data_IF_172399836403
#
_entry.id   IF_172399836403
#
_cell.length_a   1.000
_cell.length_b   1.000
_cell.length_c   1.000
_cell.angle_alpha   90.00
_cell.angle_beta   90.00
_cell.angle_gamma   90.00
#
_symmetry.space_group_name_H-M   'P 1'
#
loop_
_entity.id
_entity.type
_entity.pdbx_description
1 polymer ?
#
# COMPACT_ATOMS: atom_id res chain seq x y z
N UNK A 1 1.96 -1.64 -31.05
CA UNK A 1 2.57 -1.15 -30.01
C UNK A 1 2.11 -0.03 -29.36
N UNK A 2 1.48 0.07 -28.57
CA UNK A 2 0.89 1.56 -27.77
C UNK A 2 2.00 2.21 -27.24
N UNK A 3 2.04 3.21 -28.35
CA UNK A 3 3.47 4.16 -27.31
C UNK A 3 2.65 4.88 -26.24
N UNK A 4 3.50 3.89 -24.52
CA UNK A 4 3.25 4.32 -23.29
C UNK A 4 3.29 5.67 -23.30
N UNK A 5 2.42 6.94 -23.31
CA UNK A 5 2.63 7.82 -22.95
C UNK A 5 3.35 8.74 -21.31
N UNK A 6 4.42 8.36 -21.08
CA UNK A 6 5.44 7.97 -19.84
C UNK A 6 4.15 9.33 -18.80
N UNK A 7 3.17 8.88 -18.37
CA UNK A 7 2.48 10.02 -17.23
C UNK A 7 3.73 10.87 -16.33
N UNK A 8 4.35 11.96 -16.93
CA UNK A 8 5.11 12.63 -15.86
C UNK A 8 4.08 13.25 -14.61
N UNK A 9 4.21 13.48 -13.65
CA UNK A 9 4.04 13.43 -12.04
C UNK A 9 4.48 14.78 -12.16
N UNK A 10 3.54 15.99 -12.56
CA UNK A 10 3.84 17.17 -12.14
C UNK A 10 3.86 17.54 -10.42
N UNK A 11 3.51 17.20 -9.75
CA UNK A 11 3.03 17.07 -8.46
C UNK A 11 3.88 16.46 -7.63
N UNK A 12 4.33 16.44 -5.99
CA UNK A 12 4.75 15.45 -5.15
C UNK A 12 3.36 14.79 -4.41
N UNK A 13 3.15 13.82 -4.45
CA UNK A 13 2.13 12.73 -3.70
C UNK A 13 2.21 12.12 -2.96
N UNK A 14 2.00 12.84 -1.30
CA UNK A 14 2.13 12.26 -0.10
C UNK A 14 1.55 11.06 -0.12
N UNK A 15 2.15 9.49 0.58
CA UNK A 15 1.49 8.25 0.86
C UNK A 15 1.69 7.78 1.82
N UNK A 16 1.30 6.61 2.54
CA UNK A 16 1.71 5.46 3.43
C UNK A 16 2.00 4.54 2.75
N UNK A 17 2.91 4.12 3.05
CA UNK A 17 3.88 2.95 2.71
C UNK A 17 3.02 1.98 3.66
N UNK A 18 2.29 0.45 3.17
CA UNK A 18 1.89 -0.41 3.94
C UNK A 18 1.20 -0.12 5.09
N UNK A 19 -0.14 0.64 4.61
CA UNK A 19 -0.57 0.71 5.17
C UNK A 19 -1.87 0.68 6.48
N UNK A 20 -1.49 -0.98 6.19
CA UNK A 20 -2.41 -2.03 7.10
C UNK A 20 -2.01 -2.40 8.42
N UNK A 21 -0.45 -2.13 8.19
CA UNK A 21 0.28 -2.68 9.64
C UNK A 21 0.00 -1.93 10.96
N UNK A 22 -0.83 -1.01 11.05
CA UNK A 22 -0.97 -0.92 12.55
C UNK A 22 -2.40 -1.25 12.88
N UNK A 23 -2.42 -2.82 11.89
CA UNK A 23 -3.90 -3.99 12.64
C UNK A 23 -2.60 -4.85 13.49
N UNK A 24 -4.09 -5.48 14.18
CA UNK A 24 -2.97 -6.70 14.88
C UNK A 24 -2.29 -8.02 14.04
N UNK A 25 -1.24 -8.50 14.05
CA UNK A 25 -1.38 -9.93 13.84
C UNK A 25 -2.45 -10.77 14.20
N UNK A 26 -3.38 -11.49 13.43
CA UNK A 26 -3.81 -12.59 13.43
C UNK A 26 -3.47 -13.85 14.07
N UNK A 27 -2.02 -14.52 14.55
CA UNK A 27 -1.25 -15.20 15.31
C UNK A 27 -0.42 -14.11 16.36
N UNK A 28 -1.34 -14.78 17.56
CA UNK A 28 -0.57 -13.65 18.48
C UNK A 28 1.05 -14.32 19.10
N UNK A 29 1.62 -15.09 18.73
CA UNK A 29 3.32 -15.59 18.62
C UNK A 29 4.10 -14.34 17.55
N UNK A 30 3.41 -14.23 16.64
CA UNK A 30 3.97 -13.62 15.65
C UNK A 30 3.75 -11.46 16.04
N UNK A 31 3.27 -11.73 17.37
CA UNK A 31 3.06 -10.13 17.64
C UNK A 31 4.24 -9.46 17.86
N UNK A 32 5.46 -9.61 18.71
CA UNK A 32 6.85 -9.16 18.68
C UNK A 32 7.62 -9.03 17.60
N UNK A 33 7.55 -9.93 16.99
CA UNK A 33 8.00 -9.86 15.49
C UNK A 33 7.65 -9.20 14.38
N UNK A 34 6.42 -8.50 14.72
CA UNK A 34 5.26 -7.82 14.11
C UNK A 34 5.89 -6.28 14.12
N UNK A 35 5.58 -5.85 15.49
CA UNK A 35 6.30 -5.15 15.79
C UNK A 35 7.77 -4.20 16.08
N UNK A 36 8.96 -5.22 15.83
CA UNK A 36 10.23 -5.03 15.76
C UNK A 36 9.79 -4.65 13.95
N UNK A 37 9.63 -6.23 13.24
CA UNK A 37 10.01 -6.39 11.77
C UNK A 37 8.80 -5.52 10.92
N UNK A 38 7.93 -5.50 10.82
CA UNK A 38 6.47 -5.30 10.03
C UNK A 38 5.56 -4.32 10.61
N UNK A 39 5.87 -3.97 11.47
CA UNK A 39 5.19 -2.55 11.33
C UNK A 39 5.29 -1.14 10.97
N UNK A 40 4.80 -0.78 9.74
CA UNK A 40 5.06 0.77 9.10
C UNK A 40 3.92 1.53 9.59
N UNK A 41 3.10 1.54 9.98
CA UNK A 41 2.31 2.32 10.55
C UNK A 41 2.07 2.02 12.06
N UNK A 42 1.49 3.27 12.96
CA UNK A 42 0.65 3.45 14.09
C UNK A 42 -0.85 3.78 13.88
N UNK A 43 -1.20 4.68 13.06
CA UNK A 43 -2.09 5.07 13.12
C UNK A 43 -2.96 4.39 12.06
N UNK A 44 -4.33 4.29 11.73
CA UNK A 44 -5.45 3.96 11.46
C UNK A 44 -5.36 4.38 9.77
N UNK A 45 -6.11 3.76 8.59
CA UNK A 45 -5.86 4.33 7.79
C UNK A 45 -6.58 6.02 7.21
N UNK A 46 -7.76 5.61 8.41
CA UNK A 46 -8.66 6.95 8.18
C UNK A 46 -8.03 8.42 8.63
N UNK A 47 -7.18 8.22 10.23
CA UNK A 47 -5.92 8.87 10.32
C UNK A 47 -5.20 9.56 9.34
N UNK A 48 -4.52 8.45 8.52
CA UNK A 48 -3.13 8.64 7.78
C UNK A 48 -3.70 9.64 6.42
N UNK A 49 -5.24 9.24 5.97
CA UNK A 49 -5.78 10.26 5.43
C UNK A 49 -5.80 11.89 5.93
N UNK A 50 -6.40 11.78 7.04
CA UNK A 50 -6.37 12.81 7.72
C UNK A 50 -5.29 13.64 7.95
N UNK A 51 -4.04 12.92 7.95
CA UNK A 51 -2.69 13.95 8.09
C UNK A 51 -2.71 14.02 6.61
N UNK A 52 -3.22 13.72 5.59
CA UNK A 52 -2.81 14.55 4.11
C UNK A 52 -2.33 13.84 3.46
N UNK A 53 -2.39 11.88 3.62
CA UNK A 53 -1.92 10.80 2.27
C UNK A 53 -2.82 11.09 1.62
N UNK A 54 -2.28 10.87 0.23
CA UNK A 54 -3.31 11.07 -0.80
C UNK A 54 -3.14 9.50 -1.51
N UNK A 55 -1.94 9.02 -0.77
CA UNK A 55 -1.57 7.51 -1.38
C UNK A 55 -1.91 6.05 0.11
N UNK A 56 -2.52 5.23 -0.49
CA UNK A 56 -2.35 3.94 0.68
C UNK A 56 -1.73 2.70 -0.44
N UNK A 57 -0.95 2.61 0.54
CA UNK A 57 -0.33 0.73 -0.24
C UNK A 57 -0.64 0.03 0.71
N UNK A 58 -1.45 -0.48 0.05
CA UNK A 58 -2.25 -2.03 0.56
C UNK A 58 -1.51 -3.28 0.26
N UNK A 59 -1.57 -3.98 1.33
CA UNK A 59 -0.81 -5.38 0.26
C UNK A 59 -1.79 -6.71 1.36
N UNK A 60 -2.13 -7.25 -0.15
CA UNK A 60 -3.40 -8.49 0.25
C UNK A 60 -2.99 -9.80 0.15
N UNK A 61 -3.41 -10.55 0.90
CA UNK A 61 -3.22 -12.34 0.57
C UNK A 61 -4.61 -12.81 0.19
N UNK A 62 -4.46 -13.87 -0.64
CA UNK A 62 -5.93 -14.30 -0.63
C UNK A 62 -6.17 -15.46 0.03
N UNK A 63 -7.46 -15.49 0.57
CA UNK A 63 -8.11 -16.93 1.37
C UNK A 63 -8.89 -16.89 0.79
N UNK A 64 -9.15 -18.48 0.64
CA UNK A 64 -10.24 -19.03 -0.02
C UNK A 64 -11.43 -19.43 1.96
N UNK A 65 -12.62 -19.31 1.42
CA UNK A 65 -13.83 -19.87 2.33
C UNK A 65 -14.33 -21.01 1.82
N UNK A 66 -15.10 -21.43 2.77
CA UNK A 66 -15.66 -23.17 2.72
C UNK A 66 -16.25 -23.20 1.59
N UNK A 67 -16.96 -22.39 1.17
CA UNK A 67 -17.30 -22.33 -0.53
C UNK A 67 -16.59 -21.93 -1.77
N UNK A 68 -15.14 -21.98 -1.08
CA UNK A 68 -14.16 -21.71 -2.74
C UNK A 68 -14.19 -20.21 -2.97
N UNK A 69 -14.83 -19.57 -2.52
CA UNK A 69 -14.64 -17.59 -2.51
C UNK A 69 -13.65 -16.99 -2.40
N UNK A 70 -12.86 -16.64 -2.91
CA UNK A 70 -12.02 -15.63 -2.60
C UNK A 70 -12.31 -14.34 -1.61
N UNK A 71 -11.36 -14.13 -0.24
CA UNK A 71 -11.45 -13.64 0.96
C UNK A 71 -10.18 -12.77 0.96
N UNK A 72 -9.74 -11.32 0.28
CA UNK A 72 -8.92 -10.86 0.57
C UNK A 72 -8.66 -10.47 2.18
N UNK A 73 -7.29 -11.03 2.51
CA UNK A 73 -6.70 -10.08 4.06
C UNK A 73 -5.69 -9.42 4.01
N UNK A 74 -5.12 -8.45 4.27
CA UNK A 74 -4.34 -7.95 4.64
C UNK A 74 -3.11 -8.56 5.36
N UNK A 75 -1.61 -7.71 5.19
CA UNK A 75 -0.67 -8.10 5.73
C UNK A 75 0.75 -7.90 5.27
N UNK A 76 1.76 -8.15 5.91
CA UNK A 76 2.83 -8.00 5.36
C UNK A 76 4.00 -8.87 5.54
N UNK A 77 4.83 -9.06 4.32
CA UNK A 77 5.96 -10.44 4.82
C UNK A 77 4.97 -11.68 4.99
N UNK A 78 5.79 -12.36 6.41
CA UNK A 78 5.01 -13.73 6.57
C UNK A 78 3.69 -12.90 7.56
N UNK A 79 3.42 -11.85 8.25
CA UNK A 79 2.76 -11.82 9.21
C UNK A 79 1.24 -11.47 8.32
N UNK A 80 0.15 -12.41 8.70
CA UNK A 80 -1.56 -11.76 8.34
C UNK A 80 -1.83 -11.09 9.66
N UNK A 81 -3.01 -10.04 9.31
CA UNK A 81 -3.51 -9.10 9.89
C UNK A 81 -4.73 -9.90 10.41
N UNK A 82 -5.09 -9.30 11.73
CA UNK A 82 -7.17 -10.00 12.59
C UNK A 82 -7.96 -9.39 11.45
N UNK A 83 -9.00 -10.26 11.17
CA UNK A 83 -9.95 -9.95 10.31
C UNK A 83 -10.89 -9.05 10.64
N UNK A 84 -11.30 -9.27 12.22
CA UNK A 84 -12.44 -8.67 13.27
C UNK A 84 -12.20 -7.36 12.80
N UNK A 85 -10.77 -6.72 12.89
CA UNK A 85 -10.74 -5.51 12.92
C UNK A 85 -10.50 -4.57 11.01
N UNK A 86 -9.94 -5.38 10.42
CA UNK A 86 -9.75 -5.40 9.13
C UNK A 86 -10.67 -4.41 8.35
N UNK A 87 -10.48 -3.15 7.62
CA UNK A 87 -11.51 -2.45 6.81
C UNK A 87 -11.90 -3.29 5.84
N UNK A 88 -13.32 -2.99 5.46
CA UNK A 88 -13.72 -3.65 4.36
C UNK A 88 -12.27 -3.03 2.64
N UNK A 89 -12.00 -3.56 1.75
CA UNK A 89 -11.15 -2.74 0.47
C UNK A 89 -12.16 -2.19 -0.02
N UNK A 90 -13.63 -2.10 -0.06
CA UNK A 90 -14.22 -1.14 -0.95
C UNK A 90 -14.89 -0.34 -0.50
N UNK A 91 -14.64 -0.30 0.98
CA UNK A 91 -14.97 0.79 2.24
C UNK A 91 -13.97 1.68 1.84
N UNK A 92 -12.52 1.23 1.75
CA UNK A 92 -11.43 2.15 1.81
C UNK A 92 -11.29 2.87 0.29
N UNK A 93 -11.27 2.32 -0.79
CA UNK A 93 -11.73 2.76 -2.36
C UNK A 93 -12.76 3.81 -2.43
N UNK A 94 -13.66 3.34 -1.54
CA UNK A 94 -15.30 4.31 -1.65
C UNK A 94 -14.81 5.20 -0.90
N UNK A 95 -14.27 5.82 0.28
CA UNK A 95 -14.15 6.76 1.18
C UNK A 95 -12.44 7.91 0.29
N UNK A 96 -11.90 7.07 -0.59
CA UNK A 96 -11.07 7.23 -1.11
C UNK A 96 -11.84 8.33 -2.68
N UNK A 97 -12.14 7.48 -3.15
CA UNK A 97 -13.38 8.34 -3.88
C UNK A 97 -14.04 9.46 -3.45
N UNK A 98 -14.75 9.51 -2.73
CA UNK A 98 -15.68 10.66 -1.67
C UNK A 98 -14.92 11.48 -1.80
N UNK A 99 -13.51 11.07 -1.09
CA UNK A 99 -12.82 12.54 -1.38
C UNK A 99 -12.15 13.18 -2.32
N UNK A 100 -12.03 12.72 -3.00
CA UNK A 100 -11.51 12.39 -4.33
C UNK A 100 -11.84 13.91 -5.33
N UNK A 101 -13.61 13.60 -5.11
CA UNK A 101 -14.28 13.98 -5.49
C UNK A 101 -14.72 15.65 -4.91
N UNK A 102 -15.10 15.21 -3.39
CA UNK A 102 -14.74 16.62 -2.63
C UNK A 102 -13.69 17.03 -2.67
N UNK A 103 -12.55 17.12 -2.69
CA UNK A 103 -11.53 17.63 -2.67
C UNK A 103 -10.76 18.41 -4.24
N UNK A 104 -11.27 17.83 -5.49
CA UNK A 104 -10.76 17.76 -6.13
C UNK A 104 -9.49 17.39 -7.00
N UNK A 105 -9.13 16.40 -6.01
CA UNK A 105 -7.80 16.02 -5.69
C UNK A 105 -7.23 14.91 -6.08
N UNK A 106 -6.31 14.52 -6.79
CA UNK A 106 -5.93 13.04 -7.35
C UNK A 106 -5.75 12.11 -5.88
N UNK A 107 -6.47 10.93 -5.76
CA UNK A 107 -6.25 9.97 -4.87
C UNK A 107 -5.46 8.82 -5.42
N UNK A 108 -4.79 7.94 -4.59
CA UNK A 108 -4.47 7.05 -4.83
C UNK A 108 -4.67 5.61 -4.26
N UNK A 109 -4.54 4.40 -4.76
CA UNK A 109 -4.45 3.00 -3.80
C UNK A 109 -4.27 2.03 -4.55
N UNK A 110 -2.76 1.90 -4.04
CA UNK A 110 -1.90 0.70 -4.12
C UNK A 110 -2.03 -0.33 -4.00
N UNK A 111 -2.54 -1.65 -4.62
CA UNK A 111 -2.98 -2.71 -4.15
C UNK A 111 -1.65 -3.71 -4.46
N UNK A 112 -1.15 -4.12 -3.49
CA UNK A 112 0.15 -5.28 -4.21
C UNK A 112 -0.47 -6.95 -3.30
N UNK A 113 -0.51 -7.59 -4.16
CA UNK A 113 -0.55 -9.30 -3.41
C UNK A 113 0.99 -9.59 -3.08
N UNK A 114 0.93 -10.02 -1.70
CA UNK A 114 2.02 -10.04 -1.09
C UNK A 114 2.51 -11.31 -1.60
N UNK A 115 1.42 -12.38 -1.65
CA UNK A 115 1.64 -13.80 -1.93
C UNK A 115 0.69 -14.38 -2.63
N UNK A 116 1.04 -15.06 -3.73
CA UNK A 116 0.02 -15.84 -4.86
C UNK A 116 0.94 -17.75 -3.87
N UNK A 117 -0.24 -18.38 -4.30
CA UNK A 117 0.42 -20.00 -4.58
C UNK A 117 -0.33 -20.36 -5.85
N UNK A 118 -0.80 -19.40 -6.44
CA UNK A 118 -1.38 -20.49 -7.98
C UNK A 118 -1.70 -19.21 -9.22
N UNK A 119 -1.91 -19.36 -10.22
CA UNK A 119 -2.73 -18.17 -11.13
C UNK A 119 -3.60 -18.02 -10.92
N UNK A 120 -4.87 -18.78 -10.29
CA UNK A 120 -6.24 -18.29 -9.55
C UNK A 120 -6.16 -17.46 -8.63
N UNK A 121 -5.09 -17.23 -8.24
CA UNK A 121 -4.73 -16.21 -6.95
C UNK A 121 -4.48 -14.90 -7.59
N UNK A 122 -3.98 -15.30 -8.70
CA UNK A 122 -3.40 -13.56 -9.79
C UNK A 122 -4.62 -13.24 -10.32
N UNK A 123 -5.95 -14.09 -11.42
CA UNK A 123 -7.01 -13.80 -11.99
C UNK A 123 -7.98 -13.22 -11.14
N UNK A 124 -7.71 -14.16 -9.65
CA UNK A 124 -8.65 -13.28 -8.80
C UNK A 124 -8.60 -12.12 -8.13
N UNK A 125 -7.16 -11.76 -7.83
CA UNK A 125 -6.56 -10.31 -7.79
C UNK A 125 -6.48 -9.54 -8.87
N UNK A 126 -6.70 -9.41 -10.18
CA UNK A 126 -6.84 -8.75 -11.21
C UNK A 126 -8.56 -8.21 -11.10
N UNK A 127 -9.03 -9.35 -11.04
CA UNK A 127 -10.76 -9.08 -11.01
C UNK A 127 -10.84 -8.09 -9.75
N UNK A 128 -10.22 -8.57 -8.69
CA UNK A 128 -10.73 -7.25 -7.42
C UNK A 128 -10.28 -6.04 -7.75
N UNK A 129 -9.30 -5.97 -8.61
CA UNK A 129 -8.68 -4.47 -9.11
C UNK A 129 -9.56 -3.87 -10.40
N UNK A 130 -9.97 -5.03 -11.24
CA UNK A 130 -10.82 -4.16 -12.31
C UNK A 130 -12.11 -3.83 -11.93
N UNK A 131 -12.98 -5.01 -10.59
CA UNK A 131 -13.84 -4.61 -10.06
C UNK A 131 -14.11 -3.13 -9.44
N UNK A 132 -12.75 -2.63 -8.56
CA UNK A 132 -12.97 -1.38 -8.06
C UNK A 132 -12.49 -0.39 -8.64
N UNK A 133 -11.95 -0.20 -9.72
CA UNK A 133 -11.72 0.77 -10.46
C UNK A 133 -12.96 0.70 -11.63
N UNK A 134 -13.47 0.22 -12.04
CA UNK A 134 -15.13 0.24 -12.42
C UNK A 134 -15.64 0.85 -11.16
N UNK A 135 -15.84 0.89 -10.12
CA UNK A 135 -16.95 1.16 -9.10
C UNK A 135 -16.32 2.89 -8.53
N UNK A 136 -15.13 2.59 -8.46
CA UNK A 136 -14.66 3.92 -8.35
C UNK A 136 -13.68 4.72 -8.96
N UNK A 137 -14.34 5.52 -10.31
CA UNK A 137 -13.45 5.56 -11.23
C UNK A 137 -12.88 7.08 -10.65
N UNK A 138 -12.85 7.93 -9.85
CA UNK A 138 -12.11 8.89 -9.07
C UNK A 138 -10.84 8.57 -8.09
N UNK A 139 -10.71 7.31 -8.11
CA UNK A 139 -9.49 6.45 -7.16
C UNK A 139 -8.61 6.02 -8.55
N UNK A 140 -7.10 6.56 -8.31
CA UNK A 140 -6.40 6.24 -9.20
C UNK A 140 -5.83 5.07 -8.84
N UNK A 141 -5.86 3.51 -9.44
CA UNK A 141 -5.47 2.23 -9.02
C UNK A 141 -4.56 1.92 -9.76
N UNK A 142 -3.26 1.44 -8.74
CA UNK A 142 -1.92 0.95 -9.10
C UNK A 142 -1.31 -0.24 -8.41
N UNK A 143 -0.47 -1.10 -8.63
CA UNK A 143 -0.20 -2.67 -8.05
C UNK A 143 0.33 -3.78 -9.11
N UNK A 144 0.29 -4.52 -8.31
CA UNK A 144 0.76 -5.64 -8.84
C UNK A 144 1.27 -7.07 -7.95
N UNK A 145 1.71 -8.11 -8.39
CA UNK A 145 2.10 -9.47 -7.82
C UNK A 145 3.73 -9.29 -7.45
N UNK A 146 3.59 -9.18 -6.51
CA UNK A 146 5.15 -9.33 -5.40
C UNK A 146 5.98 -10.45 -6.20
N UNK A 147 5.62 -11.75 -6.76
CA UNK A 147 6.07 -13.07 -6.95
C UNK A 147 6.67 -12.55 -7.98
N UNK A 148 6.11 -12.26 -9.42
CA UNK A 148 6.85 -11.72 -10.58
C UNK A 148 7.88 -11.10 -10.86
N UNK A 149 7.68 -9.44 -10.28
CA UNK A 149 8.50 -8.96 -9.64
C UNK A 149 8.11 -7.76 -9.10
N UNK A 150 8.29 -7.41 -7.74
CA UNK A 150 7.45 -6.91 -6.64
C UNK A 150 8.07 -5.05 -7.33
N UNK A 151 8.99 -4.74 -7.91
CA UNK A 151 9.33 -3.55 -8.35
C UNK A 151 7.73 -3.22 -9.64
N UNK A 152 7.76 -3.93 -10.52
CA UNK A 152 6.70 -3.72 -11.03
C UNK A 152 5.04 -3.87 -11.18
N UNK A 153 4.96 -2.78 -10.57
CA UNK A 153 3.40 -2.41 -10.41
C UNK A 153 2.54 -2.74 -11.80
N UNK A 154 1.84 -3.87 -11.69
CA UNK A 154 0.57 -3.49 -13.07
C UNK A 154 0.07 -2.30 -12.78
N UNK A 155 -0.22 -1.24 -13.59
CA UNK A 155 -0.95 -0.14 -14.19
C UNK A 155 -2.59 -1.02 -14.02
N UNK A 156 -2.81 -1.02 -13.23
CA UNK A 156 -4.40 -1.71 -14.04
C UNK A 156 -5.13 -0.76 -15.83
N UNK A 157 -5.54 0.86 -14.73
CA UNK A 157 -5.78 1.81 -16.28
C UNK A 157 -4.66 3.07 -15.97
N UNK A 158 -4.28 3.22 -15.43
CA UNK A 158 -3.45 4.53 -15.34
C UNK A 158 -2.04 4.47 -15.84
N UNK A 159 -1.35 5.22 -16.36
CA UNK A 159 -0.31 4.73 -17.13
C UNK A 159 1.05 5.12 -15.91
N UNK A 160 0.83 4.94 -14.79
CA UNK A 160 1.93 5.31 -13.79
C UNK A 160 2.67 3.84 -13.33
N UNK A 161 3.95 3.69 -13.63
CA UNK A 161 4.80 2.98 -13.33
C UNK A 161 5.25 2.79 -11.75
N UNK A 162 5.65 1.95 -11.25
CA UNK A 162 6.39 1.73 -10.20
C UNK A 162 7.84 2.61 -10.28
N UNK A 163 7.92 3.05 -11.27
CA UNK A 163 9.43 4.57 -11.52
C UNK A 163 8.76 5.51 -10.57
N UNK A 164 7.68 6.27 -10.68
CA UNK A 164 6.85 7.01 -10.07
C UNK A 164 6.57 6.63 -8.50
N UNK A 165 7.00 5.81 -7.99
CA UNK A 165 6.54 5.51 -6.84
C UNK A 165 8.37 5.62 -5.74
N UNK A 166 8.30 6.43 -5.42
CA UNK A 166 9.34 6.63 -4.41
C UNK A 166 9.22 6.21 -3.37
N UNK A 167 9.85 5.30 -2.35
CA UNK A 167 10.05 4.65 -0.88
C UNK A 167 11.24 5.65 -0.07
N UNK A 168 10.90 6.92 0.01
CA UNK A 168 12.05 7.68 0.53
C UNK A 168 12.39 6.81 1.98
N UNK A 169 11.48 5.75 2.86
CA UNK A 169 12.04 5.34 4.17
C UNK A 169 12.00 3.64 4.30
N UNK A 170 12.80 3.40 4.41
CA UNK A 170 13.03 2.22 4.39
C UNK A 170 14.02 1.75 5.48
N UNK A 171 13.45 0.68 6.38
CA UNK A 171 15.15 0.21 7.16
C UNK A 171 15.95 -0.42 6.29
N UNK A 172 15.63 -0.68 5.11
CA UNK A 172 16.69 -0.95 4.08
C UNK A 172 17.82 -0.04 3.74
N UNK A 173 17.83 0.99 4.27
CA UNK A 173 18.15 2.61 3.66
C UNK A 173 19.84 2.37 3.74
N UNK A 174 20.58 2.56 2.96
CA UNK A 174 21.99 2.75 3.01
C UNK A 174 22.40 3.31 4.62
N UNK A 175 21.82 4.26 4.74
CA UNK A 175 22.49 5.43 6.13
C UNK A 175 21.65 4.83 7.34
N UNK A 176 20.45 3.89 7.04
CA UNK A 176 20.17 3.30 8.51
C UNK A 176 21.08 2.29 9.33
N UNK A 177 20.51 3.25 10.30
CA UNK A 177 21.87 2.44 11.56
C UNK A 177 21.56 1.11 12.13
N UNK A 178 22.33 0.32 12.55
CA UNK A 178 22.03 -1.26 12.98
C UNK A 178 20.78 -1.66 13.57
N UNK A 179 20.23 -0.86 14.83
CA UNK A 179 19.16 -0.81 15.68
C UNK A 179 17.89 -0.24 14.74
N UNK A 180 17.92 0.80 13.83
CA UNK A 180 17.26 1.37 12.94
C UNK A 180 16.88 0.06 12.16
N UNK A 181 17.80 -0.78 11.72
CA UNK A 181 17.01 -1.53 10.91
C UNK A 181 15.81 -2.65 11.53
N UNK A 182 16.40 -2.95 12.64
CA UNK A 182 15.67 -4.06 13.30
C UNK A 182 14.44 -3.31 14.16
N UNK A 183 14.42 -1.80 14.03
CA UNK A 183 13.12 -1.14 14.52
C UNK A 183 13.12 0.28 13.54
N UNK A 184 11.90 -0.32 12.17
CA UNK A 184 11.92 0.84 11.37
C UNK A 184 11.18 2.00 11.90
N UNK A 185 10.63 1.80 12.72
CA UNK A 185 9.94 3.45 13.26
C UNK A 185 10.80 4.26 13.94
N UNK A 186 11.90 3.81 14.20
CA UNK A 186 13.24 4.86 14.79
C UNK A 186 14.21 5.36 13.42
N UNK A 187 14.02 4.79 12.49
CA UNK A 187 14.81 5.01 11.26
C UNK A 187 13.67 6.36 10.81
N UNK A 188 12.30 5.92 10.57
CA UNK A 188 10.79 6.99 10.31
C UNK A 188 10.76 8.55 11.07
N UNK A 189 10.98 8.04 12.32
CA UNK A 189 10.77 9.25 13.02
C UNK A 189 12.37 10.39 13.21
N UNK A 190 13.41 9.73 12.95
CA UNK A 190 14.58 10.55 12.59
C UNK A 190 14.70 10.84 11.21
N UNK A 191 14.21 10.37 10.04
CA UNK A 191 13.99 10.75 9.01
C UNK A 191 12.78 11.40 8.09
N UNK A 192 10.98 11.37 8.78
CA UNK A 192 10.57 11.68 8.06
C UNK A 192 10.32 13.25 7.86
N UNK A 193 10.88 13.80 8.54
CA UNK A 193 11.23 15.47 8.63
C UNK A 193 11.67 15.37 7.13
N UNK A 194 13.24 15.73 7.38
CA UNK A 194 13.63 15.66 5.93
C UNK A 194 13.32 14.76 4.75
N UNK A 195 12.82 13.51 4.99
CA UNK A 195 12.79 13.38 3.37
C UNK A 195 10.80 13.40 2.95
N UNK A 196 10.34 14.44 4.16
CA UNK A 196 9.11 15.17 2.92
C UNK A 196 9.54 16.62 2.85
N UNK A 197 10.22 16.59 3.31
CA UNK A 197 11.39 18.39 2.20
C UNK A 197 12.01 17.82 1.18
N UNK A 198 12.51 16.87 0.93
CA UNK A 198 13.31 16.19 -0.37
C UNK A 198 12.19 15.02 -1.18
N UNK A 199 10.80 15.44 -0.83
CA UNK A 199 10.06 14.30 -2.39
C UNK A 199 10.43 14.79 -3.30
N UNK A 200 10.40 14.46 -3.97
CA UNK A 200 10.41 14.22 -5.72
C UNK A 200 8.80 14.49 -6.08
N UNK A 201 9.32 14.72 -7.68
CA UNK A 201 7.56 14.57 -8.50
C UNK A 201 7.24 12.96 -8.73
N UNK A 202 5.88 12.66 -8.14
CA UNK A 202 5.30 11.32 -7.95
C UNK A 202 4.62 10.74 -6.70
N UNK A 203 4.55 9.51 -6.14
CA UNK A 203 4.01 8.87 -5.24
C UNK A 203 5.32 9.04 -4.49
N UNK A 204 5.05 9.13 -2.85
CA UNK A 204 6.16 9.42 -2.35
C UNK A 204 5.57 8.43 -0.75
N UNK A 205 6.20 7.37 -0.33
CA UNK A 205 5.16 6.63 0.49
C UNK A 205 6.33 6.41 1.86
N UNK A 206 5.68 6.63 2.97
CA UNK A 206 6.25 6.95 4.27
C UNK A 206 5.83 6.16 5.07
N UNK A 207 6.97 5.66 6.00
CA UNK A 207 6.33 4.73 7.25
C UNK A 207 6.20 6.11 7.93
N UNK A 208 5.13 5.45 9.41
CA UNK A 208 4.90 6.08 10.57
C UNK A 208 4.59 7.71 10.15
N UNK A 209 3.86 7.55 9.76
CA UNK A 209 2.78 9.14 9.05
C UNK A 209 2.18 9.85 9.81
#
# INVERSE_FOLDING_TARGET
MINSTKMEFKEKVFGSHNTMTYLRPSNWLLYLGHLIMSKCQSKTWIEQISDGARVLDIRVFPEYNKSHNVIWRYGHGLVKFSKSKSPNIYLIAKTLNDKAKLTHQDYYMRIILEKCKSETDVENFVMLCEGLEKEFPYVKFLGGNRKSDWRKCYTFLSDITDNNVNQPVSSMAPDARLYEKVCPWLYAKRKNKVNKDTMINGINLFDFI
#
